data_IF_133589148455
#
_entry.id   IF_133589148455
#
_cell.length_a   1.000
_cell.length_b   1.000
_cell.length_c   1.000
_cell.angle_alpha   90.00
_cell.angle_beta   90.00
_cell.angle_gamma   90.00
#
_symmetry.space_group_name_H-M   'P 1'
#
loop_
_entity.id
_entity.type
_entity.pdbx_description
1 polymer ?
#
# COMPACT_ATOMS: atom_id res chain seq x y z
N UNK A 1 -16.44 11.89 23.87
CA UNK A 1 -14.59 11.42 24.95
C UNK A 1 -14.07 11.35 23.87
N UNK A 2 -12.75 12.25 23.44
CA UNK A 2 -12.02 11.52 22.27
C UNK A 2 -11.38 10.39 22.63
N UNK A 3 -11.34 9.89 21.53
CA UNK A 3 -9.61 8.97 20.73
C UNK A 3 -9.29 9.37 20.46
N UNK A 4 -8.33 9.89 21.95
CA UNK A 4 -7.04 10.39 21.56
C UNK A 4 -6.07 8.66 20.68
N UNK A 5 -5.13 9.13 19.57
CA UNK A 5 -4.26 8.89 19.09
C UNK A 5 -3.47 8.08 20.22
N UNK A 6 -3.54 7.02 20.23
CA UNK A 6 -3.30 6.12 21.70
C UNK A 6 -1.64 6.76 21.47
N UNK A 7 -1.02 7.35 22.12
CA UNK A 7 -0.10 8.46 22.54
C UNK A 7 1.00 7.32 23.30
N UNK A 8 0.44 6.33 23.83
CA UNK A 8 1.45 4.98 24.43
C UNK A 8 1.94 4.84 23.03
N UNK A 9 1.18 3.84 22.47
CA UNK A 9 2.22 3.51 21.06
C UNK A 9 2.80 4.41 20.55
N UNK A 10 2.67 5.40 20.42
CA UNK A 10 3.63 6.74 19.77
C UNK A 10 4.69 6.81 20.36
N UNK A 11 4.69 6.95 21.98
CA UNK A 11 5.50 6.81 22.85
C UNK A 11 6.30 6.00 23.00
N UNK A 12 5.83 4.38 22.88
CA UNK A 12 6.47 3.16 23.23
C UNK A 12 7.56 3.19 21.69
N UNK A 13 6.52 3.51 20.64
CA UNK A 13 7.36 3.32 19.03
C UNK A 13 8.55 4.91 18.95
N UNK A 14 8.46 5.69 20.03
CA UNK A 14 9.93 6.70 19.95
C UNK A 14 11.15 6.39 20.97
N UNK A 15 10.55 5.52 21.91
CA UNK A 15 11.66 4.99 22.98
C UNK A 15 11.89 3.90 22.56
N UNK A 16 11.56 3.19 21.86
CA UNK A 16 12.14 1.69 21.10
C UNK A 16 13.12 2.46 19.69
N UNK A 17 12.30 3.66 18.97
CA UNK A 17 13.56 4.34 17.90
C UNK A 17 14.60 5.41 18.60
N UNK A 18 14.70 5.15 20.32
CA UNK A 18 15.59 5.98 20.93
C UNK A 18 16.94 5.10 21.32
N UNK A 19 16.68 3.74 20.77
CA UNK A 19 17.81 2.80 20.60
C UNK A 19 18.92 3.71 19.43
N UNK A 20 19.51 4.10 19.46
CA UNK A 20 20.83 5.15 18.92
C UNK A 20 21.52 4.27 17.72
N UNK A 21 20.70 3.83 16.75
CA UNK A 21 21.58 3.50 15.74
C UNK A 21 22.47 4.27 14.92
N UNK A 22 23.04 5.62 15.48
CA UNK A 22 23.75 6.56 14.66
C UNK A 22 25.28 5.60 15.02
N UNK A 23 25.69 4.89 14.19
CA UNK A 23 26.79 4.40 13.69
C UNK A 23 28.42 5.33 13.20
N UNK A 24 29.17 5.90 13.95
CA UNK A 24 30.29 6.71 13.50
C UNK A 24 30.60 6.15 12.04
N UNK A 25 30.76 7.30 11.32
CA UNK A 25 31.46 6.73 9.75
C UNK A 25 33.01 5.86 9.55
N UNK A 26 33.07 5.00 9.01
CA UNK A 26 33.90 4.00 8.59
C UNK A 26 33.78 3.07 10.21
N UNK A 27 32.95 3.05 10.83
CA UNK A 27 32.72 2.06 11.74
C UNK A 27 32.14 0.53 10.94
N UNK A 28 32.68 -0.39 11.54
CA UNK A 28 32.48 -1.86 10.90
C UNK A 28 30.78 -2.49 11.56
N UNK A 29 29.85 -3.25 10.32
CA UNK A 29 28.87 -2.99 11.18
C UNK A 29 28.88 -4.90 10.95
N UNK A 30 28.04 -5.39 11.81
CA UNK A 30 28.13 -7.02 11.99
C UNK A 30 26.82 -7.41 11.52
N UNK A 31 26.40 -8.63 11.78
CA UNK A 31 24.97 -9.46 11.70
C UNK A 31 24.22 -8.93 12.67
N UNK A 32 24.48 -8.36 13.88
CA UNK A 32 23.42 -8.29 14.95
C UNK A 32 22.72 -6.70 14.42
N UNK A 33 23.47 -5.88 13.92
CA UNK A 33 23.03 -4.48 13.45
C UNK A 33 22.23 -4.96 12.70
N UNK A 34 22.07 -5.88 12.18
CA UNK A 34 21.18 -5.47 10.65
C UNK A 34 20.08 -6.47 10.92
N UNK A 35 20.37 -7.80 11.72
CA UNK A 35 18.83 -7.92 12.83
C UNK A 35 18.52 -7.13 13.41
N UNK A 36 18.72 -6.06 14.00
CA UNK A 36 17.95 -5.64 14.91
C UNK A 36 17.48 -4.46 14.18
N UNK A 37 18.09 -4.14 12.85
CA UNK A 37 16.85 -3.06 11.64
C UNK A 37 16.11 -3.77 11.58
N UNK A 38 16.39 -5.00 11.03
CA UNK A 38 15.15 -6.18 10.47
C UNK A 38 13.69 -6.28 11.01
N UNK A 39 14.36 -6.59 12.63
CA UNK A 39 13.05 -6.48 13.70
C UNK A 39 12.47 -4.98 13.70
N UNK A 40 13.29 -4.22 13.63
CA UNK A 40 12.81 -2.92 13.96
C UNK A 40 11.96 -2.08 12.86
N UNK A 41 12.12 -2.97 11.29
CA UNK A 41 11.03 -2.77 10.57
C UNK A 41 9.93 -3.46 10.22
N UNK A 42 10.07 -4.66 10.89
CA UNK A 42 8.72 -5.46 11.07
C UNK A 42 7.41 -4.57 12.47
N UNK A 43 8.34 -3.82 13.43
CA UNK A 43 7.84 -3.29 14.28
C UNK A 43 6.71 -2.05 13.67
N UNK A 44 7.52 -1.14 12.72
CA UNK A 44 7.21 -0.48 12.41
C UNK A 44 6.07 -0.53 11.71
N UNK A 45 5.98 -1.67 10.27
CA UNK A 45 5.13 -2.45 9.59
C UNK A 45 3.38 -2.52 10.36
N UNK A 46 3.67 -3.60 12.16
CA UNK A 46 2.93 -3.09 12.87
C UNK A 46 2.07 -2.21 13.30
N UNK A 47 3.17 -1.08 13.42
CA UNK A 47 2.38 -0.03 14.19
C UNK A 47 1.32 0.95 13.10
N UNK A 48 1.64 0.35 11.95
CA UNK A 48 0.74 1.03 10.72
C UNK A 48 -0.41 0.66 11.08
N UNK A 49 -0.67 -0.39 11.32
CA UNK A 49 -2.40 -1.26 11.37
C UNK A 49 -2.35 -0.33 12.67
N UNK A 50 -1.99 0.30 13.86
CA UNK A 50 -2.79 1.07 14.45
C UNK A 50 -2.60 2.47 14.59
N UNK A 51 -1.89 2.79 13.67
CA UNK A 51 -1.50 4.57 13.68
C UNK A 51 -1.81 4.99 12.50
N UNK A 52 -2.54 6.35 12.57
CA UNK A 52 -2.60 7.13 10.93
C UNK A 52 -1.33 7.47 10.40
N UNK A 53 -1.15 7.32 9.34
CA UNK A 53 -0.44 7.10 8.37
C UNK A 53 0.31 8.75 8.54
N UNK A 54 -0.25 9.73 8.71
CA UNK A 54 0.61 11.15 9.18
C UNK A 54 0.90 11.24 10.23
N UNK A 55 0.84 10.33 11.49
CA UNK A 55 1.79 10.81 12.34
C UNK A 55 2.60 9.24 12.90
N UNK A 56 2.57 8.59 11.28
CA UNK A 56 3.54 7.66 11.74
C UNK A 56 4.55 7.95 10.53
N UNK A 57 4.24 8.89 9.36
CA UNK A 57 5.11 9.47 8.53
C UNK A 57 6.14 9.99 8.96
N UNK A 58 6.75 10.66 9.64
CA UNK A 58 7.88 11.15 10.41
C UNK A 58 9.25 10.28 11.42
N UNK A 59 8.40 9.31 11.60
CA UNK A 59 8.36 7.80 12.24
C UNK A 59 9.61 7.43 11.35
N UNK A 60 8.86 6.78 10.33
CA UNK A 60 9.26 5.89 9.17
C UNK A 60 10.50 6.76 8.14
N UNK A 61 10.13 8.13 8.40
CA UNK A 61 11.10 8.79 7.00
C UNK A 61 12.39 9.08 8.19
N UNK A 62 12.31 9.12 9.39
CA UNK A 62 13.87 8.70 9.92
C UNK A 62 14.47 7.76 9.71
N UNK A 63 13.70 6.85 9.95
CA UNK A 63 14.35 5.71 10.26
C UNK A 63 14.69 5.16 8.41
N UNK A 64 14.28 5.55 8.11
CA UNK A 64 14.84 5.03 6.32
C UNK A 64 16.04 6.32 6.23
N UNK A 65 16.26 7.41 6.54
CA UNK A 65 16.69 8.54 6.71
C UNK A 65 17.98 7.81 7.56
N UNK A 66 18.29 7.48 8.20
CA UNK A 66 19.17 6.53 9.09
C UNK A 66 19.91 5.42 8.31
N UNK A 67 18.67 4.48 7.88
CA UNK A 67 19.22 3.30 7.10
C UNK A 67 20.30 3.57 6.34
N UNK A 68 20.04 4.95 5.36
CA UNK A 68 20.40 5.28 4.32
C UNK A 68 21.79 5.38 4.80
N UNK A 69 21.81 6.13 5.63
CA UNK A 69 23.08 6.90 6.18
C UNK A 69 24.09 6.37 6.39
N UNK A 70 23.73 4.63 7.11
CA UNK A 70 24.44 3.84 7.49
C UNK A 70 25.03 2.89 6.73
N UNK A 71 24.37 3.01 5.30
CA UNK A 71 24.73 1.73 4.59
C UNK A 71 25.28 2.64 3.61
N UNK A 72 25.88 4.01 3.72
CA UNK A 72 26.33 4.67 3.13
C UNK A 72 27.64 4.89 4.00
N UNK A 73 28.38 5.35 4.79
CA UNK A 73 29.00 5.23 5.46
C UNK A 73 29.78 4.48 6.64
N UNK A 74 29.07 3.20 6.39
CA UNK A 74 29.69 2.08 7.30
C UNK A 74 30.08 0.98 6.67
N UNK A 75 31.54 0.00 6.97
CA UNK A 75 31.54 -0.25 6.12
C UNK A 75 31.64 -2.26 7.04
N UNK A 76 31.08 -2.98 5.69
CA UNK A 76 30.62 -4.24 5.73
C UNK A 76 30.80 -5.52 4.95
N UNK A 77 30.60 -6.85 5.68
CA UNK A 77 31.03 -7.57 4.81
C UNK A 77 29.59 -7.87 3.50
N UNK A 78 29.89 -8.51 2.18
CA UNK A 78 29.02 -8.61 1.17
C UNK A 78 27.65 -9.16 2.01
N UNK A 79 27.04 -10.15 2.81
CA UNK A 79 26.49 -10.82 3.45
C UNK A 79 25.27 -9.62 4.52
N UNK A 80 26.15 -8.91 5.15
CA UNK A 80 25.42 -7.73 5.55
C UNK A 80 24.96 -6.58 4.87
N UNK A 81 25.98 -6.58 3.72
CA UNK A 81 25.82 -5.53 2.68
C UNK A 81 24.37 -6.03 2.32
N UNK A 82 23.96 -7.09 1.86
CA UNK A 82 22.73 -7.59 0.92
C UNK A 82 21.76 -7.70 2.05
N UNK A 83 21.77 -7.76 3.62
CA UNK A 83 20.70 -7.58 4.41
C UNK A 83 20.30 -6.40 4.89
N UNK A 84 21.31 -5.37 4.76
CA UNK A 84 21.49 -4.04 5.09
C UNK A 84 20.84 -3.01 4.09
N UNK A 85 20.59 -3.88 2.31
CA UNK A 85 19.83 -3.07 1.47
C UNK A 85 18.31 -3.77 1.25
N UNK A 86 18.06 -4.97 1.63
CA UNK A 86 16.90 -5.32 2.04
C UNK A 86 16.28 -4.96 3.07
N UNK A 87 16.75 -4.03 4.16
CA UNK A 87 16.14 -3.32 5.39
C UNK A 87 16.11 -1.86 4.26
N UNK A 88 16.90 -1.73 3.76
CA UNK A 88 16.73 -0.28 3.01
C UNK A 88 15.35 -0.24 1.77
N UNK A 89 15.18 -1.13 1.63
CA UNK A 89 14.31 -1.23 0.25
C UNK A 89 12.84 -1.55 0.80
N UNK A 90 13.01 -2.64 2.25
CA UNK A 90 11.79 -2.44 2.91
C UNK A 90 11.31 -1.22 3.81
N UNK A 91 11.80 -0.45 4.30
CA UNK A 91 12.08 0.99 4.46
C UNK A 91 11.34 1.71 3.65
N UNK A 92 11.59 1.67 2.52
CA UNK A 92 11.06 2.29 1.26
C UNK A 92 9.78 2.23 0.86
N UNK A 93 9.64 0.56 1.03
CA UNK A 93 7.85 0.17 0.98
C UNK A 93 7.54 1.37 2.09
N UNK A 94 7.29 0.85 3.08
CA UNK A 94 7.02 1.32 4.31
C UNK A 94 6.11 3.14 4.34
N UNK A 95 7.59 3.61 4.05
CA UNK A 95 7.93 5.16 3.74
C UNK A 95 6.80 5.49 2.43
N UNK A 96 7.01 4.77 1.33
CA UNK A 96 6.28 4.90 0.50
C UNK A 96 4.89 4.75 0.54
N UNK A 97 4.56 3.71 1.32
CA UNK A 97 3.37 3.15 1.39
C UNK A 97 2.55 4.72 2.54
N UNK A 98 2.79 5.13 3.56
CA UNK A 98 2.47 5.94 4.41
C UNK A 98 2.50 7.33 3.67
N UNK A 99 3.59 7.68 2.73
CA UNK A 99 3.66 9.05 2.53
C UNK A 99 2.23 8.52 0.96
N UNK A 100 2.04 7.84 0.66
CA UNK A 100 0.87 7.43 -0.03
C UNK A 100 -0.99 8.24 0.32
N UNK A 101 -0.69 7.43 1.81
CA UNK A 101 -2.02 7.45 2.45
C UNK A 101 -1.65 8.44 2.66
N UNK A 102 -1.19 9.61 2.97
CA UNK A 102 -0.94 10.85 3.58
C UNK A 102 -1.11 11.84 2.58
N UNK A 103 -1.20 11.34 1.17
CA UNK A 103 -1.56 12.23 0.04
C UNK A 103 -0.10 12.71 -0.75
N UNK A 104 1.06 12.50 -0.15
CA UNK A 104 2.29 12.63 -0.77
C UNK A 104 2.74 12.22 -2.10
N UNK A 105 1.73 11.96 -2.75
CA UNK A 105 1.61 10.89 -4.03
C UNK A 105 3.74 11.18 -4.55
N UNK A 106 4.28 12.18 -5.03
CA UNK A 106 5.10 12.61 -5.86
C UNK A 106 6.39 12.49 -4.62
N UNK A 107 6.38 12.15 -3.59
CA UNK A 107 7.56 11.44 -2.48
C UNK A 107 7.20 10.25 -2.49
N UNK A 108 5.86 9.31 -2.43
CA UNK A 108 5.56 8.30 -2.28
C UNK A 108 6.58 7.15 -3.80
N UNK A 109 6.31 8.13 -4.79
CA UNK A 109 7.12 7.19 -6.09
C UNK A 109 8.05 7.47 -6.03
N UNK A 110 8.85 8.58 -5.23
CA UNK A 110 10.36 8.46 -5.63
C UNK A 110 11.28 7.51 -4.56
N UNK A 111 10.13 7.57 -3.27
CA UNK A 111 10.94 6.33 -2.73
C UNK A 111 10.53 5.14 -2.86
N UNK A 112 9.49 4.59 -3.02
CA UNK A 112 9.21 2.85 -4.32
C UNK A 112 10.35 2.89 -5.45
N UNK A 113 10.48 3.85 -6.12
CA UNK A 113 11.74 3.65 -7.14
C UNK A 113 13.33 3.67 -6.29
N UNK A 114 13.59 4.13 -5.19
CA UNK A 114 14.64 3.83 -4.72
C UNK A 114 14.87 2.96 -4.18
N UNK A 115 13.66 2.31 -3.41
CA UNK A 115 13.25 0.98 -3.06
C UNK A 115 13.44 0.03 -3.53
N UNK A 116 13.20 0.11 -5.07
CA UNK A 116 13.35 -0.80 -6.35
C UNK A 116 15.02 -0.67 -6.60
N UNK A 117 15.76 0.09 -6.56
CA UNK A 117 17.32 0.53 -6.74
C UNK A 117 17.86 -0.63 -5.56
N UNK A 118 17.36 -0.16 -4.56
CA UNK A 118 17.76 -1.57 -3.06
C UNK A 118 17.75 -2.34 -3.40
N UNK A 119 16.55 -3.17 -3.51
CA UNK A 119 15.77 -4.25 -3.97
C UNK A 119 16.73 -5.05 -4.56
N UNK A 120 17.43 -4.17 -6.11
CA UNK A 120 18.31 -4.53 -6.81
C UNK A 120 19.69 -5.07 -6.37
N UNK A 121 20.02 -3.76 -5.30
CA UNK A 121 21.57 -4.39 -4.83
C UNK A 121 21.43 -5.24 -4.16
N UNK A 122 20.33 -5.63 -3.20
CA UNK A 122 20.30 -7.05 -2.42
C UNK A 122 19.91 -7.66 -3.08
N UNK A 123 19.79 -8.28 -4.16
CA UNK A 123 19.30 -9.65 -4.82
C UNK A 123 17.94 -9.85 -4.69
N UNK A 124 17.26 -9.13 -3.93
CA UNK A 124 15.62 -9.22 -3.58
C UNK A 124 14.25 -9.02 -4.49
N UNK A 125 14.65 -9.90 -5.52
CA UNK A 125 13.78 -9.58 -6.61
C UNK A 125 12.44 -9.65 -5.92
N UNK A 126 11.72 -10.37 -5.40
CA UNK A 126 10.57 -10.35 -5.15
C UNK A 126 10.00 -9.21 -4.33
N UNK A 127 10.88 -8.83 -3.16
CA UNK A 127 10.68 -7.18 -2.77
C UNK A 127 10.82 -6.21 -3.80
N UNK A 128 11.76 -5.83 -4.79
CA UNK A 128 11.55 -5.15 -5.93
C UNK A 128 10.05 -5.18 -6.80
N UNK A 129 9.61 -6.18 -6.55
CA UNK A 129 8.20 -6.20 -7.44
C UNK A 129 7.37 -5.89 -6.58
N UNK A 130 7.19 -6.07 -5.01
CA UNK A 130 6.54 -5.59 -4.14
C UNK A 130 5.88 -3.90 -4.32
N UNK A 131 7.82 -3.49 -4.34
CA UNK A 131 7.91 -2.32 -4.95
C UNK A 131 6.85 -1.57 -5.68
N UNK A 132 7.10 -2.30 -7.05
CA UNK A 132 6.38 -2.14 -8.22
C UNK A 132 4.93 -2.19 -8.01
N UNK A 133 4.68 -3.30 -7.27
CA UNK A 133 3.28 -3.67 -6.90
C UNK A 133 2.38 -2.17 -6.23
N UNK A 134 3.18 -2.08 -5.22
CA UNK A 134 3.23 -0.28 -4.05
C UNK A 134 2.81 0.72 -5.36
N UNK A 135 3.75 0.56 -5.93
CA UNK A 135 3.65 1.87 -6.76
C UNK A 135 2.58 1.75 -7.81
N UNK A 136 2.52 0.94 -8.42
CA UNK A 136 1.23 0.02 -9.33
C UNK A 136 -0.15 0.67 -8.60
N UNK A 137 -0.39 -0.25 -7.38
CA UNK A 137 -1.69 0.43 -6.80
C UNK A 137 -1.71 2.00 -6.49
N UNK A 138 -0.88 2.80 -6.03
CA UNK A 138 -1.09 4.33 -5.65
C UNK A 138 -1.45 4.76 -7.41
N UNK A 139 -1.04 4.18 -8.56
CA UNK A 139 -1.46 4.90 -9.65
C UNK A 139 -2.48 4.20 -9.76
N UNK A 140 -2.73 3.48 -10.16
CA UNK A 140 -4.14 2.74 -9.88
C UNK A 140 -5.45 3.98 -9.35
N UNK A 141 -4.84 4.70 -7.99
CA UNK A 141 -5.77 5.44 -7.43
C UNK A 141 -6.11 7.16 -7.70
N UNK A 142 -4.50 7.42 -8.73
CA UNK A 142 -4.90 8.91 -8.58
C UNK A 142 -3.62 9.04 -9.74
N UNK A 143 -3.62 8.37 -10.58
CA UNK A 143 -2.65 8.66 -11.82
C UNK A 143 -3.23 7.88 -13.44
N UNK A 144 -3.06 7.14 -14.30
CA UNK A 144 -3.53 6.56 -15.44
C UNK A 144 -3.38 5.25 -15.10
N UNK A 145 -4.73 4.32 -15.10
CA UNK A 145 -4.61 2.93 -15.06
C UNK A 145 -4.13 2.12 -15.58
N UNK A 146 -4.02 2.47 -17.15
CA UNK A 146 -2.72 1.94 -17.81
C UNK A 146 -1.40 1.80 -17.39
N UNK A 147 -0.90 3.00 -17.35
CA UNK A 147 0.23 2.56 -16.53
C UNK A 147 0.18 1.66 -15.34
N UNK A 148 -0.55 1.76 -14.47
CA UNK A 148 -0.45 1.43 -13.31
C UNK A 148 -0.29 -0.24 -13.70
N UNK A 149 -1.47 -0.86 -14.89
CA UNK A 149 -1.34 -2.01 -15.25
C UNK A 149 -0.35 -2.57 -15.96
N UNK A 150 0.74 -2.13 -16.53
CA UNK A 150 1.87 -1.96 -17.07
C UNK A 150 2.64 -2.11 -15.75
N UNK A 151 3.05 -1.92 -14.68
CA UNK A 151 3.65 -1.91 -13.85
C UNK A 151 3.60 -3.51 -12.84
N UNK A 152 2.19 -3.16 -12.60
CA UNK A 152 1.84 -4.45 -11.72
C UNK A 152 2.08 -5.72 -12.70
N UNK A 153 1.90 -5.64 -14.09
CA UNK A 153 2.47 -6.87 -14.77
C UNK A 153 4.08 -6.95 -14.86
N UNK A 154 4.40 -5.48 -15.09
CA UNK A 154 6.13 -5.85 -14.93
C UNK A 154 6.23 -6.51 -13.63
N UNK A 155 5.32 -6.31 -12.25
CA UNK A 155 5.93 -7.02 -10.80
C UNK A 155 5.39 -8.42 -11.13
N UNK A 156 4.67 -8.92 -11.70
CA UNK A 156 4.40 -9.84 -11.81
C UNK A 156 5.44 -10.89 -12.29
N UNK A 157 5.47 -10.60 -13.69
CA UNK A 157 7.02 -11.06 -14.67
C UNK A 157 8.05 -11.10 -13.52
N UNK A 158 8.55 -10.34 -12.67
CA UNK A 158 9.89 -10.20 -12.18
C UNK A 158 9.67 -10.86 -10.97
N UNK A 159 8.68 -11.44 -10.26
CA UNK A 159 8.76 -11.66 -9.08
C UNK A 159 8.90 -13.40 -9.29
N UNK A 160 10.10 -14.10 -10.42
CA UNK A 160 10.07 -15.58 -9.90
C UNK A 160 10.25 -16.05 -8.59
N UNK A 161 10.20 -17.08 -8.10
CA UNK A 161 10.37 -17.64 -7.04
C UNK A 161 9.25 -17.50 -5.78
N UNK A 162 8.46 -16.30 -6.24
CA UNK A 162 7.68 -15.54 -5.35
C UNK A 162 6.99 -16.89 -4.56
N UNK A 163 6.73 -16.52 -3.15
CA UNK A 163 5.50 -17.78 -2.84
C UNK A 163 4.30 -17.25 -3.20
N UNK A 164 2.97 -18.20 -3.12
CA UNK A 164 1.86 -18.45 -3.27
C UNK A 164 1.18 -16.96 -2.67
N UNK A 165 1.09 -16.47 -1.61
CA UNK A 165 0.79 -15.11 -0.78
C UNK A 165 1.74 -14.02 -1.98
N UNK A 166 3.06 -13.69 -1.96
CA UNK A 166 3.46 -12.86 -2.64
C UNK A 166 2.58 -12.87 -3.96
N UNK A 167 2.71 -14.17 -4.68
CA UNK A 167 1.79 -13.82 -6.11
C UNK A 167 0.50 -13.78 -6.24
N UNK A 168 -0.18 -14.06 -5.04
CA UNK A 168 -1.82 -13.82 -5.18
C UNK A 168 -1.55 -11.58 -4.90
N UNK A 169 -0.90 -11.27 -3.22
CA UNK A 169 -0.61 -9.82 -4.01
C UNK A 169 -0.52 -9.06 -4.78
N UNK A 170 0.65 -9.78 -5.56
CA UNK A 170 0.53 -8.93 -7.03
C UNK A 170 -0.02 -9.16 -8.54
N UNK A 171 -0.70 -10.44 -8.06
CA UNK A 171 -2.16 -10.27 -8.95
C UNK A 171 -3.13 -9.62 -8.63
N UNK A 172 -3.37 -9.26 -7.46
CA UNK A 172 -4.74 -8.39 -6.91
C UNK A 172 -4.32 -6.80 -7.51
N UNK A 173 -2.97 -6.25 -7.45
CA UNK A 173 -2.85 -5.31 -7.90
C UNK A 173 -3.11 -5.03 -9.65
N UNK A 174 -2.17 -6.31 -10.63
CA UNK A 174 -3.27 -6.54 -11.60
C UNK A 174 -4.69 -6.14 -11.93
N UNK A 175 -5.78 -7.18 -11.10
CA UNK A 175 -6.98 -6.79 -11.24
C UNK A 175 -7.53 -5.47 -10.41
N UNK A 176 -7.09 -4.86 -9.76
CA UNK A 176 -7.05 -3.66 -9.68
C UNK A 176 -7.05 -2.68 -10.75
N UNK A 177 -5.78 -2.83 -11.31
CA UNK A 177 -5.56 -1.67 -12.24
C UNK A 177 -6.13 -1.96 -13.46
N UNK A 178 -6.45 -3.23 -13.56
CA UNK A 178 -7.30 -3.36 -14.84
C UNK A 178 -8.92 -3.37 -14.82
N UNK A 179 -9.20 -3.00 -13.54
CA UNK A 179 -10.73 -2.38 -13.15
C UNK A 179 -11.05 -1.40 -13.29
N UNK A 180 -9.64 -0.44 -12.68
CA UNK A 180 -9.40 0.77 -13.13
C UNK A 180 -9.45 1.50 -14.44
N UNK A 181 -8.92 0.22 -15.43
CA UNK A 181 -9.10 0.51 -16.34
C UNK A 181 -10.41 0.13 -17.29
N UNK A 182 -10.93 0.10 -16.35
CA UNK A 182 -12.53 -0.99 -17.24
C UNK A 182 -12.89 -1.99 -18.10
N UNK A 183 -10.76 -2.93 -17.91
CA UNK A 183 -11.65 -3.70 -18.74
C UNK A 183 -11.39 -5.21 -17.59
N UNK A 184 -12.89 -5.78 -18.25
CA UNK A 184 -13.44 -6.55 -17.24
C UNK A 184 -13.27 -8.00 -17.49
N UNK A 185 -12.61 -8.54 -18.90
CA UNK A 185 -12.04 -9.43 -19.17
C UNK A 185 -10.25 -9.53 -18.24
N UNK A 186 -9.67 -8.76 -18.25
CA UNK A 186 -8.33 -8.94 -17.76
C UNK A 186 -8.63 -9.04 -15.93
N UNK A 187 -9.61 -8.03 -15.79
CA UNK A 187 -9.79 -8.50 -14.69
C UNK A 187 -10.27 -9.63 -13.69
N UNK A 188 -11.36 -10.11 -14.45
CA UNK A 188 -11.97 -11.66 -14.18
C UNK A 188 -10.80 -12.42 -14.00
N UNK A 189 -9.84 -12.80 -15.44
CA UNK A 189 -8.75 -13.66 -15.04
C UNK A 189 -7.71 -13.40 -13.89
N UNK A 190 -7.68 -11.89 -13.89
CA UNK A 190 -6.68 -11.93 -12.44
C UNK A 190 -7.11 -12.32 -11.25
N UNK A 191 -8.43 -11.73 -10.94
CA UNK A 191 -9.06 -12.00 -9.70
C UNK A 191 -8.90 -13.95 -10.23
N UNK A 192 -9.58 -14.66 -10.62
CA UNK A 192 -8.88 -15.92 -10.75
C UNK A 192 -7.65 -16.41 -10.01
N UNK A 193 -6.74 -15.81 -11.14
CA UNK A 193 -5.33 -15.88 -10.64
C UNK A 193 -5.19 -15.89 -9.32
N UNK A 194 -5.91 -14.90 -8.38
CA UNK A 194 -5.42 -14.73 -7.50
C UNK A 194 -6.12 -15.68 -6.18
N UNK A 195 -7.13 -16.13 -6.81
CA UNK A 195 -7.84 -17.22 -6.14
C UNK A 195 -7.05 -18.57 -5.91
N UNK A 196 -6.53 -18.87 -6.98
CA UNK A 196 -5.78 -19.61 -7.19
C UNK A 196 -4.02 -20.13 -6.73
N UNK A 197 -3.78 -18.80 -6.35
CA UNK A 197 -2.49 -18.50 -5.91
C UNK A 197 -2.24 -18.56 -4.82
N UNK A 198 -3.86 -18.28 -3.83
CA UNK A 198 -3.74 -18.28 -2.46
C UNK A 198 -4.33 -19.61 -2.23
N UNK A 199 -5.02 -20.57 -2.87
CA UNK A 199 -5.17 -21.63 -2.58
C UNK A 199 -4.65 -22.64 -2.77
N UNK A 200 -3.43 -22.17 -3.43
CA UNK A 200 -2.04 -23.59 -3.37
C UNK A 200 -0.70 -22.60 -2.31
N UNK A 201 -0.98 -22.26 -1.72
CA UNK A 201 -0.33 -21.94 0.37
C UNK A 201 0.00 -23.00 0.51
N UNK A 202 1.75 -23.09 0.57
CA UNK A 202 2.52 -24.25 1.07
C UNK A 202 2.96 -23.68 2.50
N UNK A 203 3.88 -24.85 2.53
CA UNK A 203 4.26 -24.97 4.40
C UNK A 203 5.45 -23.97 4.13
N UNK A 204 5.89 -23.33 2.90
CA UNK A 204 6.79 -22.07 3.01
C UNK A 204 6.67 -20.80 3.57
N UNK A 205 7.74 -20.18 4.48
CA UNK A 205 7.35 -19.15 4.93
C UNK A 205 7.07 -17.88 4.48
N UNK A 206 6.37 -17.19 4.28
CA UNK A 206 6.15 -16.10 3.90
C UNK A 206 6.82 -14.94 4.38
N UNK A 207 7.44 -14.20 3.33
CA UNK A 207 8.02 -12.69 3.71
C UNK A 207 7.11 -12.38 5.30
N UNK A 208 7.86 -11.35 6.05
CA UNK A 208 7.11 -10.35 6.82
C UNK A 208 6.49 -9.78 6.47
N UNK A 209 6.51 -8.94 5.11
CA UNK A 209 5.83 -7.58 4.81
C UNK A 209 4.67 -8.19 4.19
N UNK A 210 4.40 -9.25 3.62
CA UNK A 210 2.50 -9.88 3.24
C UNK A 210 2.12 -10.45 4.37
N UNK A 211 2.40 -10.50 5.85
CA UNK A 211 1.40 -10.64 6.68
C UNK A 211 0.21 -10.30 6.92
N UNK A 212 -0.51 -9.29 6.41
CA UNK A 212 -1.58 -8.68 6.51
C UNK A 212 -2.47 -9.48 5.82
N UNK A 213 -1.85 -10.05 4.11
CA UNK A 213 -2.88 -10.76 3.02
C UNK A 213 -3.17 -12.07 3.66
N UNK A 214 -4.59 -11.83 3.64
CA UNK A 214 -5.68 -13.22 4.50
C UNK A 214 -6.91 -13.18 3.14
N UNK A 215 -7.53 -13.72 3.35
CA UNK A 215 -9.01 -14.13 2.38
C UNK A 215 -10.01 -12.75 2.71
N UNK A 216 -9.89 -12.20 3.40
CA UNK A 216 -10.83 -11.01 3.49
C UNK A 216 -10.27 -9.99 2.96
N UNK A 217 -8.86 -10.07 2.92
CA UNK A 217 -8.39 -8.69 1.98
C UNK A 217 -8.52 -8.87 0.65
N UNK A 218 -8.25 -10.69 0.38
CA UNK A 218 -8.67 -10.66 -1.01
C UNK A 218 -10.26 -10.94 -1.15
N UNK A 219 -11.43 -11.06 -0.77
CA UNK A 219 -12.13 -10.47 -0.73
C UNK A 219 -12.63 -9.33 -1.13
N UNK A 220 -12.26 -8.22 -0.16
CA UNK A 220 -12.14 -7.28 -0.09
C UNK A 220 -11.81 -6.10 -1.82
N UNK A 221 -10.46 -6.72 -1.64
CA UNK A 221 -10.04 -6.52 -3.30
C UNK A 221 -10.89 -6.80 -4.39
N UNK A 222 -11.47 -7.77 -4.58
CA UNK A 222 -12.32 -8.48 -5.70
C UNK A 222 -13.65 -7.55 -5.11
N UNK A 223 -14.31 -7.66 -4.46
CA UNK A 223 -15.61 -6.35 -3.93
C UNK A 223 -15.04 -5.17 -4.26
N UNK A 224 -14.20 -4.73 -4.55
CA UNK A 224 -13.61 -3.24 -4.73
C UNK A 224 -13.34 -3.25 -6.59
N UNK A 225 -13.13 -4.01 -7.01
CA UNK A 225 -13.19 -4.20 -8.53
C UNK A 225 -14.52 -4.42 -9.43
N UNK A 226 -15.35 -5.35 -8.68
CA UNK A 226 -16.59 -5.37 -8.61
C UNK A 226 -17.12 -4.11 -8.90
N UNK A 227 -17.39 -2.87 -7.85
CA UNK A 227 -17.66 -1.71 -7.62
C UNK A 227 -17.02 -1.17 -8.94
N UNK A 228 -16.21 -1.03 -9.36
CA UNK A 228 -15.40 -0.18 -10.56
C UNK A 228 -15.97 -0.39 -11.66
N UNK A 229 -16.20 -1.84 -12.31
CA UNK A 229 -17.07 -2.56 -12.98
C UNK A 229 -18.36 -2.51 -13.16
N UNK A 230 -18.73 -1.65 -11.65
CA UNK A 230 -20.26 -1.05 -12.44
C UNK A 230 -21.15 -2.72 -11.67
N UNK A 231 -20.82 -3.42 -10.76
CA UNK A 231 -21.54 -4.72 -10.56
C UNK A 231 -21.61 -5.13 -9.26
N UNK A 232 -22.78 -3.81 -8.95
CA UNK A 232 -22.78 -4.01 -6.89
C UNK A 232 -23.11 -5.05 -6.73
N UNK A 233 -23.33 -6.08 -7.40
CA UNK A 233 -24.74 -7.49 -6.94
C UNK A 233 -23.48 -8.04 -6.43
N UNK A 234 -22.18 -8.36 -7.09
CA UNK A 234 -21.14 -9.35 -6.81
C UNK A 234 -19.88 -8.22 -5.91
N UNK A 235 -20.08 -7.47 -5.50
CA UNK A 235 -19.64 -6.40 -4.96
C UNK A 235 -19.87 -6.13 -3.46
N UNK A 236 -21.60 -6.19 -3.01
CA UNK A 236 -21.82 -6.28 -1.91
C UNK A 236 -21.78 -7.24 -0.90
N UNK A 237 -21.95 -8.78 -1.12
CA UNK A 237 -21.84 -9.29 0.09
C UNK A 237 -20.34 -9.69 -0.02
N UNK A 238 -19.37 -9.32 -0.38
CA UNK A 238 -17.90 -9.80 -0.22
C UNK A 238 -18.06 -8.46 0.85
N UNK A 239 -17.83 -7.39 0.42
CA UNK A 239 -17.68 -6.02 1.20
C UNK A 239 -18.17 -5.86 2.53
N UNK A 240 -19.54 -6.65 2.77
CA UNK A 240 -20.52 -6.79 3.89
C UNK A 240 -20.05 -7.61 4.70
N UNK A 241 -19.71 -8.83 4.26
CA UNK A 241 -18.89 -10.03 4.72
C UNK A 241 -17.87 -9.47 5.76
N UNK A 242 -16.94 -9.01 4.76
CA UNK A 242 -15.80 -8.52 5.86
C UNK A 242 -15.89 -7.31 6.70
N UNK A 243 -16.36 -6.49 6.62
CA UNK A 243 -16.39 -5.10 7.24
C UNK A 243 -16.69 -6.05 8.94
N UNK A 244 -18.11 -6.63 8.39
CA UNK A 244 -18.32 -7.51 9.83
C UNK A 244 -17.52 -8.35 10.63
N UNK A 245 -16.43 -8.64 10.14
CA UNK A 245 -15.72 -9.49 10.63
C UNK A 245 -14.57 -9.26 10.84
N UNK A 246 -14.13 -7.74 10.34
CA UNK A 246 -12.94 -6.90 10.21
C UNK A 246 -12.55 -6.66 11.72
N UNK A 247 -11.44 -6.76 12.73
CA UNK A 247 -11.20 -6.10 13.91
C UNK A 247 -11.71 -4.69 13.68
N UNK A 248 -12.05 -4.62 15.20
CA UNK A 248 -12.50 -3.28 15.40
C UNK A 248 -11.11 -2.43 15.88
N UNK A 249 -10.51 -2.73 16.02
CA UNK A 249 -9.11 -1.85 15.62
C UNK A 249 -8.40 -1.18 14.83
N UNK A 250 -8.90 -1.62 13.17
CA UNK A 250 -8.60 -1.51 12.79
C UNK A 250 -9.20 -0.42 11.62
N UNK A 251 -9.54 0.62 12.40
CA UNK A 251 -10.81 1.74 12.24
C UNK A 251 -10.47 2.41 10.57
N UNK A 252 -9.07 2.47 10.48
CA UNK A 252 -8.64 3.07 8.78
C UNK A 252 -9.43 2.33 7.72
N UNK A 253 -8.81 1.09 7.80
CA UNK A 253 -9.08 -0.37 6.68
C UNK A 253 -11.00 -0.27 6.51
N UNK A 254 -11.32 -0.64 7.87
CA UNK A 254 -12.63 -0.35 7.87
C UNK A 254 -13.78 0.60 7.27
N UNK A 255 -13.47 1.64 7.55
CA UNK A 255 -13.68 3.64 7.22
C UNK A 255 -13.41 3.18 5.76
N UNK A 256 -12.42 2.52 5.24
CA UNK A 256 -11.97 2.28 3.52
C UNK A 256 -13.13 1.55 2.81
N UNK A 257 -13.02 0.61 3.82
CA UNK A 257 -14.20 -0.83 3.18
C UNK A 257 -15.92 -0.35 3.29
N UNK A 258 -16.20 0.61 4.45
CA UNK A 258 -17.30 0.87 4.21
C UNK A 258 -17.80 2.00 3.49
N UNK A 259 -16.63 2.73 2.85
CA UNK A 259 -16.88 3.52 1.58
C UNK A 259 -17.11 3.10 0.19
N UNK A 260 -16.73 1.66 -0.15
CA UNK A 260 -16.81 0.85 -1.11
C UNK A 260 -18.11 0.08 -1.38
N UNK A 261 -18.26 -0.04 0.12
CA UNK A 261 -19.54 -0.91 0.22
C UNK A 261 -21.20 0.08 0.37
N UNK A 262 -20.62 1.41 0.87
CA UNK A 262 -21.80 2.58 0.27
C UNK A 262 -21.87 2.92 -1.42
N UNK A 263 -20.83 2.42 -1.93
CA UNK A 263 -20.61 2.82 -3.30
C UNK A 263 -21.46 1.88 -4.26
N UNK A 264 -21.23 0.67 -3.89
CA UNK A 264 -22.27 -0.37 -3.89
C UNK A 264 -23.16 0.19 -4.11
N UNK A 265 -23.62 -0.04 -2.59
CA UNK A 265 -25.47 0.14 -2.25
C UNK A 265 -25.57 1.48 -2.92
N UNK A 266 -25.38 2.29 -3.34
CA UNK A 266 -25.59 3.83 -4.00
C UNK A 266 -26.11 3.25 -5.64
N UNK A 267 -25.07 2.47 -6.03
CA UNK A 267 -24.82 2.02 -7.49
C UNK A 267 -26.27 0.92 -7.66
N UNK A 268 -26.29 0.69 -6.83
CA UNK A 268 -27.85 0.17 -6.63
C UNK A 268 -29.16 0.25 -6.31
N UNK A 269 -29.18 1.57 -6.16
CA UNK A 269 -30.12 2.63 -5.97
C UNK A 269 -30.49 2.69 -4.10
N UNK A 270 -29.70 1.68 -3.44
CA UNK A 270 -30.34 1.74 -2.35
C UNK A 270 -29.60 3.25 -1.30
N UNK A 271 -29.94 4.49 -1.58
CA UNK A 271 -29.21 5.57 -0.59
C UNK A 271 -29.29 5.75 0.27
N UNK A 272 -30.47 4.84 0.84
CA UNK A 272 -30.45 5.10 2.26
C UNK A 272 -29.35 3.93 3.00
N UNK A 273 -29.39 2.92 2.72
CA UNK A 273 -28.68 2.19 3.42
C UNK A 273 -27.09 2.25 3.17
N UNK A 274 -26.86 3.14 1.87
CA UNK A 274 -25.66 3.57 1.86
C UNK A 274 -24.99 4.97 2.87
N UNK A 275 -26.40 5.64 2.83
CA UNK A 275 -25.66 6.46 3.98
C UNK A 275 -26.07 6.15 5.26
N UNK A 276 -26.68 4.85 5.83
CA UNK A 276 -26.78 4.04 6.95
C UNK A 276 -24.99 4.00 7.23
N UNK A 277 -24.38 3.07 6.33
CA UNK A 277 -23.02 2.80 6.44
C UNK A 277 -22.51 3.65 6.31
N UNK A 278 -22.59 4.62 5.70
CA UNK A 278 -21.28 6.16 6.11
C UNK A 278 -21.70 6.84 7.23
N UNK A 279 -22.28 6.60 8.01
CA UNK A 279 -22.84 6.92 9.38
C UNK A 279 -21.91 5.88 10.22
N UNK A 280 -21.82 4.94 10.06
CA UNK A 280 -20.56 4.56 10.61
C UNK A 280 -19.12 4.52 10.86
N UNK A 281 -18.77 5.80 9.97
CA UNK A 281 -17.19 6.24 9.88
C UNK A 281 -16.99 7.29 10.94
N UNK A 282 -16.07 7.06 11.63
CA UNK A 282 -15.59 8.13 12.39
C UNK A 282 -15.21 9.20 11.65
N UNK A 283 -15.24 10.30 12.31
CA UNK A 283 -15.43 11.82 11.30
C UNK A 283 -13.56 11.93 11.46
N UNK A 284 -12.91 11.30 12.24
CA UNK A 284 -11.19 11.66 12.38
C UNK A 284 -10.41 10.73 11.83
N UNK A 285 -10.84 10.09 10.81
CA UNK A 285 -9.53 9.17 10.26
C UNK A 285 -8.73 10.11 8.85
N UNK A 286 -7.64 9.64 9.69
CA UNK A 286 -6.27 10.23 8.92
C UNK A 286 -5.71 9.40 7.90
N UNK A 287 -6.35 9.41 6.76
CA UNK A 287 -6.37 8.37 5.16
C UNK A 287 -6.87 9.46 4.04
N UNK A 288 -6.14 10.17 3.13
CA UNK A 288 -6.35 10.30 1.75
C UNK A 288 -7.21 9.50 1.15
N UNK A 289 -7.25 8.27 1.02
CA UNK A 289 -7.79 7.07 0.52
C UNK A 289 -9.32 7.24 1.13
N UNK A 290 -9.47 7.40 2.45
CA UNK A 290 -10.47 7.18 2.77
C UNK A 290 -11.43 8.66 2.59
N UNK A 291 -11.15 9.87 2.26
CA UNK A 291 -10.95 11.60 2.13
C UNK A 291 -11.58 11.30 0.98
N UNK A 292 -11.02 11.15 -0.11
CA UNK A 292 -10.72 10.68 -1.90
C UNK A 292 -12.41 10.04 -1.88
N UNK A 293 -12.62 9.03 -1.63
CA UNK A 293 -13.95 8.11 -1.55
C UNK A 293 -14.84 8.65 -1.33
N UNK A 294 -14.75 9.54 -0.29
CA UNK A 294 -15.61 10.76 0.71
C UNK A 294 -16.27 11.35 -0.11
N UNK A 295 -15.26 12.15 -0.85
CA UNK A 295 -15.54 12.52 -1.83
C UNK A 295 -16.03 12.49 -3.46
N UNK A 296 -16.03 11.39 -3.76
CA UNK A 296 -16.67 10.71 -5.09
C UNK A 296 -18.25 10.29 -4.39
N UNK A 297 -18.51 9.56 -3.10
CA UNK A 297 -19.67 9.02 -2.89
C UNK A 297 -20.49 10.38 -2.58
N UNK A 298 -19.88 11.80 -2.05
CA UNK A 298 -20.72 12.87 -2.09
C UNK A 298 -21.62 12.69 -3.76
N UNK A 299 -20.82 13.19 -4.41
CA UNK A 299 -20.66 13.58 -6.10
C UNK A 299 -21.87 12.23 -6.29
N UNK A 300 -21.67 11.29 -6.16
CA UNK A 300 -22.53 10.24 -6.79
C UNK A 300 -24.23 10.25 -6.02
N UNK A 301 -24.17 10.72 -4.67
CA UNK A 301 -25.13 10.98 -3.71
C UNK A 301 -26.28 12.22 -3.96
N UNK A 302 -25.44 12.96 -4.38
CA UNK A 302 -26.06 14.41 -4.99
C UNK A 302 -26.31 14.80 -6.17
N UNK A 303 -26.44 13.46 -7.11
CA UNK A 303 -26.28 13.72 -8.64
C UNK A 303 -25.34 14.55 -9.52
N UNK A 304 -24.41 15.05 -8.54
CA UNK A 304 -23.34 15.81 -8.86
C UNK A 304 -22.58 15.02 -9.77
N UNK A 305 -22.44 14.62 -11.08
CA UNK A 305 -21.32 13.92 -11.92
C UNK A 305 -20.32 14.37 -11.27
N UNK A 306 -19.16 13.84 -10.17
CA UNK A 306 -18.24 14.22 -10.15
C UNK A 306 -16.83 14.35 -11.73
N UNK A 307 -17.23 15.40 -12.42
CA UNK A 307 -15.79 15.24 -13.29
C UNK A 307 -14.51 15.31 -12.38
N UNK A 308 -14.09 14.22 -11.54
CA UNK A 308 -12.91 14.22 -11.20
C UNK A 308 -12.18 14.24 -12.27
N UNK A 309 -11.74 15.51 -12.98
CA UNK A 309 -10.95 15.62 -13.97
C UNK A 309 -9.21 15.50 -13.33
N UNK A 310 -8.63 14.49 -14.02
CA UNK A 310 -7.43 14.06 -13.27
C UNK A 310 -6.49 15.25 -13.90
N UNK A 311 -5.57 16.45 -13.37
CA UNK A 311 -4.52 17.22 -13.71
C UNK A 311 -3.75 16.70 -14.94
N UNK A 312 -3.88 16.52 -16.14
CA UNK A 312 -2.73 15.95 -16.74
C UNK A 312 -1.32 16.72 -16.62
N UNK A 313 -0.93 16.73 -16.27
CA UNK A 313 1.27 17.12 -15.89
C UNK A 313 0.87 17.30 -17.22
N UNK A 314 1.08 18.96 -17.82
CA UNK A 314 1.80 19.32 -18.65
C UNK A 314 2.96 19.24 -19.49
N UNK A 315 2.97 18.83 -20.64
CA UNK A 315 4.29 18.26 -21.49
C UNK A 315 4.07 19.81 -21.58
N UNK A 316 5.41 20.28 -20.81
CA UNK A 316 6.29 21.71 -21.38
C UNK A 316 7.02 21.10 -22.43
N UNK A 317 6.51 21.35 -24.09
CA UNK A 317 7.34 20.92 -25.19
C UNK A 317 8.01 22.51 -24.58
N UNK A 318 9.29 22.64 -24.56
CA UNK A 318 10.73 23.36 -24.89
C UNK A 318 10.85 23.96 -26.48
N UNK A 319 11.02 25.21 -26.39
CA UNK A 319 10.97 25.78 -27.56
C UNK A 319 11.89 25.47 -28.75
N UNK A 320 11.72 24.96 -29.72
CA UNK A 320 12.74 24.58 -30.67
C UNK A 320 13.16 25.93 -31.11
N UNK A 321 14.86 25.99 -31.02
CA UNK A 321 15.67 26.94 -31.11
C UNK A 321 15.90 26.97 -32.81
N UNK A 322 16.02 28.15 -33.18
CA UNK A 322 16.71 28.28 -34.54
C UNK A 322 17.69 28.01 -35.59
N UNK A 323 18.13 27.55 -36.54
CA UNK A 323 19.09 27.21 -37.47
C UNK A 323 20.33 27.96 -36.82
#
# INVERSE_FOLDING_TARGET
>A
MGSGIDGAALRAAREAAGVSLSVPAGRRVGAGLAAAMERRVAQLRRLDDEVGSGALYPLVAGELSRAKSLVREATYGPEVGRRLFTVVAELCQLAGWVASDAGRYGEAQRTYLEGVSAAGRAGARTLAAQLLSSLSYQIANVGDPADALLLAQTAVAGAEGATPAVRALLLERVAWSAARARDTAATRRALDAVDDAFDHRGTEPDPDWVYWLNRDEIDVMAGRCHVELGDPVRAEPLLARVIERYPAHHERERALYRTWLAEALARAGRLGDAREVLALIPGQIESDRVRRRLAVLVGLMTGRASAVTVPTAGHTAGPAGPR
#
